data_IF_208542099380
#
_entry.id   IF_208542099380
#
_cell.length_a   1.000
_cell.length_b   1.000
_cell.length_c   1.000
_cell.angle_alpha   90.00
_cell.angle_beta   90.00
_cell.angle_gamma   90.00
#
_symmetry.space_group_name_H-M   'P 1'
#
loop_
_entity.id
_entity.type
_entity.pdbx_description
1 polymer ?
#
# COMPACT_ATOMS: atom_id res chain seq x y z
N UNK A 1 -38.14 28.82 81.97
CA UNK A 1 -36.85 28.39 81.32
C UNK A 1 -36.76 27.18 80.44
N UNK A 2 -36.98 27.26 79.12
CA UNK A 2 -36.78 26.65 78.03
C UNK A 2 -35.55 26.18 77.12
N UNK A 3 -34.91 25.09 77.64
CA UNK A 3 -33.22 24.71 76.97
C UNK A 3 -34.28 24.29 75.46
N UNK A 4 -33.62 24.83 74.54
CA UNK A 4 -33.83 24.22 73.08
C UNK A 4 -32.21 23.31 72.80
N UNK A 5 -32.66 22.04 72.15
CA UNK A 5 -31.54 21.07 71.88
C UNK A 5 -31.51 21.28 70.38
N UNK A 6 -30.38 21.52 70.03
CA UNK A 6 -30.63 21.65 68.53
C UNK A 6 -29.32 20.35 68.03
N UNK A 7 -30.13 19.18 67.17
CA UNK A 7 -29.70 17.99 66.98
C UNK A 7 -28.96 18.45 65.52
N UNK A 8 -27.82 18.70 65.18
CA UNK A 8 -26.81 18.27 64.37
C UNK A 8 -26.89 17.53 63.22
N UNK A 9 -27.38 16.80 62.24
CA UNK A 9 -27.26 15.91 61.69
C UNK A 9 -26.36 16.29 60.50
N UNK A 10 -25.21 14.70 60.57
CA UNK A 10 -24.25 15.04 59.49
C UNK A 10 -24.28 14.08 58.45
N UNK A 11 -24.72 14.70 57.62
CA UNK A 11 -24.81 13.77 56.29
C UNK A 11 -23.49 13.34 55.67
N UNK A 12 -23.69 11.60 55.78
CA UNK A 12 -22.32 11.08 55.57
C UNK A 12 -22.19 10.75 54.13
N UNK A 13 -21.57 11.94 53.05
CA UNK A 13 -21.34 12.07 51.67
C UNK A 13 -20.44 10.56 51.51
N UNK A 14 -20.85 9.20 51.13
CA UNK A 14 -20.19 8.39 50.29
C UNK A 14 -19.88 8.67 48.77
N UNK A 15 -18.50 9.17 49.14
CA UNK A 15 -18.07 9.55 47.17
C UNK A 15 -17.87 7.70 46.81
N UNK A 16 -18.48 7.40 45.66
CA UNK A 16 -18.34 6.26 45.06
C UNK A 16 -17.19 6.09 44.10
N UNK A 17 -16.30 5.96 44.49
CA UNK A 17 -14.84 5.74 43.57
C UNK A 17 -15.37 4.68 42.36
N UNK A 18 -16.05 4.84 41.22
CA UNK A 18 -15.61 4.43 40.42
C UNK A 18 -14.27 4.15 40.16
N UNK A 19 -13.68 2.61 39.83
CA UNK A 19 -12.70 2.33 39.57
C UNK A 19 -12.83 2.48 38.03
N UNK A 20 -12.00 3.39 37.43
CA UNK A 20 -11.28 3.81 36.51
C UNK A 20 -10.43 2.40 36.04
N UNK A 21 -11.09 1.38 35.25
CA UNK A 21 -10.18 0.61 34.85
C UNK A 21 -9.45 0.38 34.18
N UNK A 22 -8.56 0.43 35.34
CA UNK A 22 -6.97 -0.16 34.48
C UNK A 22 -6.77 -1.61 33.91
N UNK A 23 -6.59 -1.55 32.65
CA UNK A 23 -6.70 -2.64 31.70
C UNK A 23 -5.47 -2.83 31.89
N UNK A 24 -5.55 -4.22 32.80
CA UNK A 24 -3.86 -5.16 33.04
C UNK A 24 -2.93 -5.05 31.99
N UNK A 25 -2.10 -4.96 31.92
CA UNK A 25 -0.86 -4.53 30.84
C UNK A 25 -0.92 -5.98 30.48
N UNK A 26 -1.49 -7.45 30.53
CA UNK A 26 -1.64 -8.75 30.15
C UNK A 26 -2.72 -9.18 29.65
N UNK A 27 -3.91 -7.81 29.14
CA UNK A 27 -4.85 -8.57 28.31
C UNK A 27 -4.45 -8.69 26.75
N UNK A 28 -5.12 -9.38 26.31
CA UNK A 28 -4.12 -9.96 24.86
C UNK A 28 -4.67 -8.09 23.98
N UNK A 29 -3.92 -7.83 23.03
CA UNK A 29 -4.20 -6.59 22.00
C UNK A 29 -5.40 -6.93 21.45
N UNK A 30 -6.07 -6.34 21.26
CA UNK A 30 -7.20 -6.49 19.34
C UNK A 30 -7.07 -5.72 18.45
N UNK A 31 -6.52 -5.73 17.30
CA UNK A 31 -6.27 -5.62 16.60
C UNK A 31 -7.59 -5.47 15.46
N UNK A 32 -7.39 -4.68 14.85
CA UNK A 32 -8.68 -4.12 13.85
C UNK A 32 -8.06 -3.60 12.16
N UNK A 33 -8.07 -4.56 11.55
CA UNK A 33 -7.06 -4.64 10.51
C UNK A 33 -8.19 -4.31 9.31
N UNK A 34 -8.36 -3.17 8.90
CA UNK A 34 -9.23 -2.75 7.71
C UNK A 34 -8.74 -2.82 6.11
N UNK A 35 -8.82 -3.52 5.35
CA UNK A 35 -8.58 -3.84 3.90
C UNK A 35 -9.28 -2.85 2.79
N UNK A 36 -9.04 -2.56 1.88
CA UNK A 36 -9.50 -1.89 0.71
C UNK A 36 -10.56 -3.34 0.26
N UNK A 37 -9.84 -3.86 -0.20
CA UNK A 37 -9.84 -5.34 -0.81
C UNK A 37 -9.37 -6.52 -0.87
N UNK A 38 -9.44 -7.37 -0.79
CA UNK A 38 -8.89 -8.89 -1.16
C UNK A 38 -8.96 -9.28 -2.33
N UNK A 39 -8.87 -8.90 -3.41
CA UNK A 39 -9.10 -9.15 -4.99
C UNK A 39 -7.76 -9.16 -5.26
N UNK A 40 -6.67 -8.01 -5.20
CA UNK A 40 -5.35 -8.03 -4.96
C UNK A 40 -4.65 -8.60 -4.54
N UNK A 41 -3.59 -9.66 -4.89
CA UNK A 41 -2.97 -10.13 -4.60
C UNK A 41 -2.37 -9.30 -3.42
N UNK A 42 -1.60 -8.48 -3.46
CA UNK A 42 -0.91 -7.69 -2.63
C UNK A 42 -1.64 -8.00 -1.21
N UNK A 43 -3.05 -7.49 -1.18
CA UNK A 43 -3.76 -7.40 0.22
C UNK A 43 -3.60 -9.00 0.87
N UNK A 44 -3.75 -9.64 -0.08
CA UNK A 44 -3.76 -11.00 0.49
C UNK A 44 -2.75 -11.71 1.27
N UNK A 45 -1.62 -11.02 0.36
CA UNK A 45 -0.31 -11.49 1.41
C UNK A 45 0.15 -10.58 3.05
N UNK A 46 -0.50 -9.30 2.76
CA UNK A 46 -0.33 -8.58 3.80
C UNK A 46 -1.42 -8.84 5.03
N UNK A 47 -2.44 -9.40 4.60
CA UNK A 47 -3.58 -9.67 5.67
C UNK A 47 -2.69 -11.33 5.98
N UNK A 48 -2.04 -11.92 5.74
CA UNK A 48 -1.34 -13.41 6.60
C UNK A 48 -0.35 -13.04 6.68
N UNK A 49 0.47 -12.14 6.82
CA UNK A 49 1.93 -11.27 7.31
C UNK A 49 1.33 -10.77 8.52
N UNK A 50 0.76 -10.14 8.83
CA UNK A 50 -0.29 -8.92 9.89
C UNK A 50 -0.45 -10.06 10.86
N UNK A 51 -1.51 -11.39 10.59
CA UNK A 51 -2.07 -12.10 11.34
C UNK A 51 -1.10 -12.82 11.99
N UNK A 52 -0.07 -13.66 11.09
CA UNK A 52 1.12 -14.27 11.62
C UNK A 52 1.80 -13.42 12.51
N UNK A 53 2.09 -12.30 12.48
CA UNK A 53 3.27 -11.77 13.02
C UNK A 53 1.87 -11.18 14.47
N UNK A 54 0.78 -10.47 14.54
CA UNK A 54 -0.23 -10.48 15.61
C UNK A 54 -0.23 -11.79 16.37
N UNK A 55 -0.54 -13.15 15.93
CA UNK A 55 -0.39 -14.12 16.31
C UNK A 55 1.27 -14.52 17.07
N UNK A 56 2.47 -14.35 16.79
CA UNK A 56 3.47 -14.03 17.33
C UNK A 56 3.69 -13.51 18.60
N UNK A 57 2.76 -12.23 18.38
CA UNK A 57 3.20 -11.09 20.03
C UNK A 57 1.73 -11.79 20.94
N UNK A 58 0.78 -12.75 20.39
CA UNK A 58 -0.30 -13.00 21.28
C UNK A 58 -1.38 -12.36 21.29
N UNK A 59 -1.52 -11.03 20.11
CA UNK A 59 -2.32 -10.53 19.85
C UNK A 59 -3.50 -10.71 18.86
N UNK A 60 -4.66 -10.13 19.76
CA UNK A 60 -6.21 -11.09 18.14
C UNK A 60 -6.06 -9.78 17.07
N UNK A 61 -7.17 -10.21 16.52
CA UNK A 61 -6.52 -9.44 15.24
C UNK A 61 -8.16 -10.18 14.05
N UNK A 62 -8.98 -9.00 13.94
CA UNK A 62 -10.01 -9.62 13.10
C UNK A 62 -9.54 -8.67 12.02
N UNK A 63 -9.75 -9.04 10.78
CA UNK A 63 -9.26 -8.50 9.28
C UNK A 63 -10.88 -8.11 8.88
N UNK A 64 -10.85 -6.92 8.03
CA UNK A 64 -12.54 -6.87 7.46
C UNK A 64 -11.82 -6.52 5.95
N UNK A 65 -12.82 -7.17 5.01
CA UNK A 65 -12.69 -6.39 3.40
C UNK A 65 -14.12 -5.48 3.31
N UNK A 66 -13.41 -4.12 2.72
CA UNK A 66 -14.22 -3.48 2.11
C UNK A 66 -14.88 -3.81 0.84
N UNK A 67 -13.98 -4.45 0.02
CA UNK A 67 -14.54 -4.37 -1.05
C UNK A 67 -14.48 -3.35 -2.23
N UNK A 68 -13.54 -2.48 -1.61
CA UNK A 68 -13.61 -1.06 -2.58
C UNK A 68 -14.77 -0.67 -2.09
N UNK A 69 -15.38 -0.22 -0.91
CA UNK A 69 -16.34 0.72 -0.70
C UNK A 69 -16.26 1.46 0.47
N UNK A 70 -16.11 2.81 0.04
CA UNK A 70 -15.69 3.85 1.86
C UNK A 70 -16.61 3.79 2.88
N UNK A 71 -18.31 3.71 2.52
CA UNK A 71 -19.08 3.72 3.27
C UNK A 71 -19.00 2.16 3.80
N UNK A 72 -19.05 1.11 3.53
CA UNK A 72 -18.46 -0.22 4.32
C UNK A 72 -17.28 -0.26 5.00
N UNK A 73 -16.40 0.60 4.96
CA UNK A 73 -15.33 0.21 5.48
C UNK A 73 -15.54 1.23 6.34
N UNK A 74 -16.07 2.45 6.26
CA UNK A 74 -16.81 2.88 7.76
C UNK A 74 -17.55 2.41 8.93
N UNK A 75 -18.23 1.50 7.97
CA UNK A 75 -19.50 0.78 9.05
C UNK A 75 -18.33 -0.31 9.47
N UNK A 76 -17.52 -0.82 8.80
CA UNK A 76 -16.43 -1.85 9.44
C UNK A 76 -15.86 -1.39 10.69
N UNK A 77 -15.13 -0.31 10.51
CA UNK A 77 -14.16 0.47 10.84
C UNK A 77 -15.46 0.81 12.55
N UNK A 78 -16.55 1.29 12.52
CA UNK A 78 -16.79 1.22 13.71
C UNK A 78 -17.56 0.10 14.76
N UNK A 79 -17.79 -1.06 13.36
CA UNK A 79 -18.05 -2.36 14.54
C UNK A 79 -17.04 -2.91 15.44
N UNK A 80 -16.15 -2.82 14.78
CA UNK A 80 -14.63 -3.01 15.17
C UNK A 80 -14.17 -2.60 17.16
N UNK A 81 -14.40 -1.33 16.61
CA UNK A 81 -14.28 -0.17 17.68
C UNK A 81 -15.42 -0.46 18.83
N UNK A 82 -16.56 -0.96 18.31
CA UNK A 82 -17.39 -1.35 19.24
C UNK A 82 -17.55 -2.91 19.96
N UNK A 83 -17.06 -3.85 18.83
CA UNK A 83 -16.37 -5.03 19.67
C UNK A 83 -14.93 -4.67 20.18
N UNK A 84 -14.54 -3.55 20.86
CA UNK A 84 -13.43 -3.40 21.75
C UNK A 84 -11.79 -3.29 20.96
N UNK A 85 -12.12 -2.85 19.99
CA UNK A 85 -10.30 -3.00 19.38
C UNK A 85 -9.73 -1.81 20.01
N UNK A 86 -8.24 -2.27 20.32
CA UNK A 86 -7.61 -1.10 21.02
C UNK A 86 -7.08 -0.58 19.89
N UNK A 87 -6.50 -1.15 19.15
CA UNK A 87 -6.06 0.01 17.52
C UNK A 87 -6.66 -0.67 16.13
N UNK A 88 -6.57 0.66 15.35
CA UNK A 88 -6.91 0.29 13.73
C UNK A 88 -5.40 0.15 13.10
N UNK A 89 -5.37 -0.85 12.09
CA UNK A 89 -4.73 -0.61 11.08
C UNK A 89 -5.47 -0.53 10.24
N UNK A 90 -5.55 0.47 8.84
CA UNK A 90 -6.18 1.15 7.69
C UNK A 90 -5.41 0.99 6.51
N UNK A 91 -5.94 0.20 5.59
CA UNK A 91 -5.36 1.03 3.89
C UNK A 91 -6.86 1.08 3.19
N UNK A 92 -6.62 2.50 3.41
CA UNK A 92 -7.86 3.36 3.03
C UNK A 92 -8.13 2.92 1.56
N UNK A 93 -9.67 2.85 1.30
CA UNK A 93 -10.23 2.94 -0.04
C UNK A 93 -9.38 4.39 -0.67
N UNK A 94 -10.50 5.06 0.00
CA UNK A 94 -10.04 6.35 -0.50
C UNK A 94 -9.58 7.61 0.10
N UNK A 95 -7.87 7.89 -0.01
CA UNK A 95 -7.50 9.23 1.03
C UNK A 95 -8.16 10.37 1.86
N UNK A 96 -8.87 10.76 1.55
CA UNK A 96 -9.75 11.80 2.26
C UNK A 96 -11.08 11.46 2.92
N UNK A 97 -11.89 10.02 2.54
CA UNK A 97 -12.83 9.79 2.86
C UNK A 97 -12.28 9.23 4.15
N UNK A 98 -11.60 8.08 4.70
CA UNK A 98 -11.05 7.46 5.11
C UNK A 98 -10.73 8.61 6.98
N UNK A 99 -10.49 9.39 6.26
CA UNK A 99 -10.60 10.17 7.92
C UNK A 99 -11.66 10.37 8.40
N UNK A 100 -12.92 10.48 8.07
CA UNK A 100 -13.91 9.43 8.98
C UNK A 100 -13.51 8.44 10.09
N UNK A 101 -12.75 7.37 9.63
CA UNK A 101 -12.49 6.37 10.34
C UNK A 101 -11.75 6.81 11.56
N UNK A 102 -10.47 7.83 10.90
CA UNK A 102 -10.14 8.09 12.59
C UNK A 102 -10.68 9.12 13.40
N UNK A 103 -11.40 10.07 12.71
CA UNK A 103 -12.05 10.27 13.72
C UNK A 103 -13.21 9.60 14.47
N UNK A 104 -13.77 8.63 13.87
CA UNK A 104 -14.63 7.59 14.95
C UNK A 104 -13.67 6.69 16.17
N UNK A 105 -12.61 6.23 15.72
CA UNK A 105 -11.46 6.14 16.44
C UNK A 105 -11.08 7.06 17.20
N UNK A 106 -10.78 8.42 17.01
CA UNK A 106 -10.73 9.13 18.36
C UNK A 106 -11.73 9.22 19.28
N UNK A 107 -12.71 9.55 19.36
CA UNK A 107 -13.94 9.29 20.03
C UNK A 107 -13.86 8.66 20.69
N UNK A 108 -13.60 7.26 20.67
CA UNK A 108 -12.84 6.22 21.68
C UNK A 108 -11.64 6.09 21.93
N UNK A 109 -10.84 6.78 21.81
CA UNK A 109 -9.59 6.69 22.27
C UNK A 109 -8.72 5.83 21.89
N UNK A 110 -8.50 5.32 20.89
CA UNK A 110 -8.43 4.21 20.10
C UNK A 110 -7.62 4.76 18.58
N UNK A 111 -6.10 4.73 18.64
CA UNK A 111 -5.37 4.82 17.96
C UNK A 111 -5.42 4.45 16.19
N UNK A 112 -4.52 4.71 15.37
CA UNK A 112 -4.96 4.49 14.10
C UNK A 112 -3.74 4.52 13.24
N UNK A 113 -3.70 3.65 12.38
CA UNK A 113 -2.30 3.26 12.01
C UNK A 113 -3.20 3.30 10.11
N UNK A 114 -2.19 4.32 9.52
CA UNK A 114 -1.97 4.38 8.12
C UNK A 114 -1.29 3.52 7.36
N UNK A 115 -1.85 2.58 6.79
CA UNK A 115 -1.24 0.95 6.35
C UNK A 115 -0.96 1.14 5.19
N UNK A 116 -0.03 1.46 4.54
CA UNK A 116 0.78 1.66 3.10
C UNK A 116 0.21 2.90 2.42
N UNK A 117 -1.55 3.33 2.28
CA UNK A 117 -2.06 4.12 1.87
C UNK A 117 -2.32 5.32 2.88
N UNK A 118 -2.25 6.55 2.57
CA UNK A 118 -2.14 7.90 3.65
C UNK A 118 -3.93 7.91 3.48
N UNK A 119 -3.89 8.04 4.86
CA UNK A 119 -4.78 8.97 5.75
C UNK A 119 -5.21 10.08 5.16
N UNK A 120 -5.07 11.32 4.40
CA UNK A 120 -5.55 12.36 4.16
C UNK A 120 -6.49 13.26 5.75
N UNK A 121 -5.52 14.70 5.88
CA UNK A 121 -6.80 15.56 6.59
C UNK A 121 -6.51 15.24 7.68
N UNK A 122 -6.31 14.29 8.54
CA UNK A 122 -6.48 13.52 10.11
C UNK A 122 -5.37 13.39 10.51
N UNK A 123 -5.48 13.51 11.96
CA UNK A 123 -4.16 13.22 12.88
C UNK A 123 -3.89 11.72 12.95
N UNK A 124 -3.78 11.03 12.68
CA UNK A 124 -3.34 9.00 12.30
C UNK A 124 -2.14 9.34 13.35
N UNK A 125 -2.03 8.44 13.99
CA UNK A 125 -1.34 7.89 15.06
C UNK A 125 0.42 7.72 14.47
N UNK A 126 -0.10 6.31 13.30
CA UNK A 126 1.71 6.37 12.76
C UNK A 126 1.25 6.68 10.99
N UNK A 127 2.12 6.91 9.99
CA UNK A 127 2.10 6.32 8.78
C UNK A 127 2.83 5.44 8.35
N UNK A 128 2.72 4.18 7.92
CA UNK A 128 3.98 3.04 7.73
C UNK A 128 3.47 2.44 6.12
N UNK A 129 4.52 2.80 5.38
CA UNK A 129 4.32 2.48 4.17
C UNK A 129 5.79 2.35 3.52
N UNK A 130 5.95 2.29 1.97
CA UNK A 130 7.47 2.55 1.45
C UNK A 130 7.18 3.88 0.82
N UNK A 131 8.08 4.04 0.01
CA UNK A 131 8.31 5.59 -0.69
C UNK A 131 8.20 5.52 -1.68
N UNK A 132 6.38 6.07 -2.00
CA UNK A 132 6.15 5.47 -2.65
C UNK A 132 6.39 6.89 -4.38
N UNK A 133 7.60 7.91 -3.95
CA UNK A 133 8.08 8.93 -4.62
C UNK A 133 9.13 8.15 -5.36
N UNK A 134 9.87 7.38 -4.83
CA UNK A 134 10.79 6.63 -4.67
C UNK A 134 10.16 5.32 -5.70
N UNK A 135 9.24 4.86 -5.47
CA UNK A 135 8.60 3.70 -6.27
C UNK A 135 8.54 4.50 -8.22
N UNK A 136 7.87 5.95 -7.89
CA UNK A 136 8.08 6.30 -9.25
C UNK A 136 9.25 6.88 -10.20
N UNK A 137 10.31 7.33 -9.24
CA UNK A 137 11.72 7.24 -9.45
C UNK A 137 12.20 6.18 -10.13
N UNK A 138 12.42 4.81 -9.59
CA UNK A 138 12.83 3.33 -10.08
C UNK A 138 12.01 3.26 -10.99
N UNK A 139 10.85 3.22 -11.26
CA UNK A 139 9.94 3.04 -13.02
C UNK A 139 10.68 3.59 -13.28
N UNK A 140 10.29 4.81 -14.09
CA UNK A 140 10.72 5.91 -14.99
C UNK A 140 12.40 5.92 -15.06
N UNK A 141 13.35 6.15 -14.05
CA UNK A 141 14.78 5.53 -14.66
C UNK A 141 15.22 4.46 -15.08
N UNK A 142 14.46 3.01 -14.79
CA UNK A 142 14.67 1.63 -15.29
C UNK A 142 14.31 1.53 -16.96
N UNK A 143 13.04 2.28 -16.96
CA UNK A 143 12.93 2.61 -18.72
C UNK A 143 13.72 3.53 -19.62
N UNK A 144 13.79 4.86 -18.55
CA UNK A 144 14.71 5.49 -19.19
C UNK A 144 16.26 5.42 -19.89
N UNK A 145 16.67 4.78 -19.00
CA UNK A 145 17.78 4.01 -19.09
C UNK A 145 18.23 3.05 -20.14
N UNK A 146 16.96 2.62 -20.59
CA UNK A 146 17.13 1.39 -21.79
C UNK A 146 16.01 2.58 -23.24
N UNK A 147 15.40 2.66 -22.65
CA UNK A 147 14.44 3.73 -23.99
C UNK A 147 15.09 5.32 -23.65
N UNK A 148 16.38 5.87 -24.10
CA UNK A 148 16.58 7.41 -24.01
C UNK A 148 16.11 8.14 -24.57
N UNK A 149 14.86 7.58 -25.70
CA UNK A 149 14.03 8.53 -26.66
C UNK A 149 12.96 7.71 -26.96
N UNK A 150 12.09 9.16 -27.26
CA UNK A 150 11.00 8.42 -27.78
C UNK A 150 9.69 9.31 -27.26
N UNK A 151 8.31 8.34 -27.53
CA UNK A 151 6.82 8.46 -26.87
C UNK A 151 6.77 7.49 -25.41
N UNK A 152 6.67 8.67 -24.28
CA UNK A 152 5.98 7.63 -23.01
C UNK A 152 5.21 8.13 -22.86
N UNK A 153 4.58 7.16 -22.24
CA UNK A 153 3.03 7.09 -21.85
C UNK A 153 2.63 6.81 -20.15
N UNK A 154 2.30 7.76 -19.73
CA UNK A 154 2.40 7.57 -17.70
C UNK A 154 0.94 6.91 -17.55
N UNK A 155 0.98 5.71 -17.08
CA UNK A 155 -0.19 4.90 -16.70
C UNK A 155 -0.44 4.81 -15.19
N UNK A 156 -1.03 5.92 -14.75
CA UNK A 156 -1.53 5.75 -13.21
C UNK A 156 -2.46 4.93 -12.48
N UNK A 157 -1.78 4.77 -10.89
CA UNK A 157 -2.85 4.60 -10.14
C UNK A 157 -4.60 5.32 -10.07
N UNK A 158 -4.86 5.00 -8.96
CA UNK A 158 -6.19 5.50 -8.56
C UNK A 158 -6.02 6.86 -8.04
N UNK A 159 -6.62 8.03 -8.78
CA UNK A 159 -6.76 9.13 -8.29
C UNK A 159 -6.99 9.49 -6.89
N UNK A 160 -7.96 8.45 -6.61
CA UNK A 160 -8.11 8.67 -4.55
C UNK A 160 -7.26 8.44 -3.65
N UNK A 161 -6.06 7.46 -4.57
CA UNK A 161 -4.98 6.68 -3.61
C UNK A 161 -3.98 7.92 -3.95
N UNK A 162 -3.56 8.63 -2.55
CA UNK A 162 -2.43 9.00 -2.10
C UNK A 162 -0.82 8.50 -2.53
N UNK A 163 -0.36 7.36 -2.68
CA UNK A 163 0.19 6.91 -3.42
C UNK A 163 0.85 6.84 -4.86
N UNK A 164 -0.73 7.03 -5.46
CA UNK A 164 -0.37 7.17 -7.00
C UNK A 164 -0.20 8.29 -7.58
N UNK A 165 -0.64 9.54 -6.92
CA UNK A 165 0.03 10.70 -7.02
C UNK A 165 1.33 10.68 -6.90
N UNK A 166 1.99 10.31 -5.76
CA UNK A 166 3.32 10.33 -5.05
C UNK A 166 4.34 9.54 -6.36
N UNK A 167 3.63 8.59 -6.45
CA UNK A 167 4.27 7.54 -8.04
C UNK A 167 4.31 8.64 -8.78
N UNK A 168 3.26 9.06 -9.35
CA UNK A 168 3.42 9.65 -10.51
C UNK A 168 4.32 11.07 -10.83
N UNK A 169 4.48 11.61 -9.32
CA UNK A 169 5.57 13.09 -8.84
C UNK A 169 7.19 12.24 -9.03
N UNK A 170 6.83 11.06 -8.50
CA UNK A 170 8.20 10.69 -8.43
C UNK A 170 9.03 9.87 -10.10
N UNK A 171 7.81 9.49 -10.95
CA UNK A 171 8.14 9.62 -12.08
C UNK A 171 8.16 10.37 -13.43
N UNK A 172 7.41 11.27 -13.36
CA UNK A 172 7.79 13.46 -13.63
C UNK A 172 9.30 13.55 -13.25
N UNK A 173 9.29 13.48 -11.79
CA UNK A 173 11.11 14.03 -11.31
C UNK A 173 12.12 13.12 -12.17
N UNK A 174 11.87 11.86 -12.48
CA UNK A 174 12.79 11.15 -13.32
C UNK A 174 13.04 11.67 -14.64
N UNK A 175 11.98 11.71 -14.89
CA UNK A 175 11.56 12.22 -16.31
C UNK A 175 12.04 13.65 -17.19
N UNK A 176 11.92 14.14 -16.19
CA UNK A 176 12.15 15.62 -16.55
C UNK A 176 12.81 16.34 -17.21
N UNK A 177 14.29 15.80 -16.68
CA UNK A 177 15.24 16.19 -17.72
C UNK A 177 15.64 15.92 -19.51
N UNK A 178 15.36 14.26 -19.49
CA UNK A 178 14.87 13.55 -20.78
C UNK A 178 14.15 14.72 -21.42
N UNK A 179 12.70 15.26 -21.11
CA UNK A 179 11.86 15.78 -21.58
C UNK A 179 12.11 17.55 -21.39
N UNK A 180 13.07 17.77 -21.10
CA UNK A 180 13.47 19.58 -21.33
C UNK A 180 14.56 19.57 -22.23
N UNK A 181 14.90 18.30 -22.26
CA UNK A 181 16.32 18.31 -23.73
C UNK A 181 15.12 18.14 -24.94
N UNK A 182 13.83 17.37 -24.81
CA UNK A 182 13.28 16.77 -26.30
C UNK A 182 13.78 15.56 -26.40
N UNK A 183 14.20 14.91 -25.70
CA UNK A 183 15.16 13.89 -26.16
C UNK A 183 13.35 12.29 -25.72
N UNK A 184 12.67 12.67 -24.84
CA UNK A 184 11.11 12.29 -24.85
C UNK A 184 10.40 12.75 -25.21
N UNK A 185 9.34 12.47 -25.02
CA UNK A 185 7.46 12.87 -24.99
C UNK A 185 6.79 12.41 -24.26
N UNK A 186 6.43 12.89 -23.45
CA UNK A 186 5.23 12.51 -22.71
C UNK A 186 4.03 12.66 -23.20
N UNK A 187 3.49 11.76 -23.73
CA UNK A 187 2.30 11.81 -25.02
C UNK A 187 1.19 11.70 -24.58
N UNK A 188 0.72 10.90 -23.43
CA UNK A 188 -0.21 10.90 -22.18
C UNK A 188 -0.48 10.80 -21.04
N UNK A 189 -1.22 10.73 -20.32
CA UNK A 189 -0.89 10.42 -19.07
C UNK A 189 -2.53 9.87 -19.04
N UNK A 190 -2.94 8.59 -18.12
CA UNK A 190 -4.43 7.99 -17.85
C UNK A 190 -3.96 7.37 -16.65
N UNK A 191 -5.49 7.73 -15.61
CA UNK A 191 -5.44 7.45 -14.06
C UNK A 191 -6.42 6.24 -14.54
N UNK A 192 -6.45 4.83 -13.20
CA UNK A 192 -6.60 4.20 -13.51
C UNK A 192 -7.52 3.96 -11.77
N UNK A 193 -8.76 4.25 -12.03
CA UNK A 193 -9.59 4.75 -10.61
C UNK A 193 -9.63 3.65 -9.84
N UNK A 194 -9.48 2.11 -10.05
CA UNK A 194 -9.79 0.92 -9.40
C UNK A 194 -8.56 0.25 -9.24
N UNK A 195 -6.86 0.61 -10.08
CA UNK A 195 -5.92 -0.04 -10.23
C UNK A 195 -5.47 -1.71 -11.20
N UNK A 196 -7.06 -1.67 -11.84
CA UNK A 196 -7.39 -2.44 -12.84
C UNK A 196 -6.59 -3.16 -13.91
N UNK A 197 -6.83 -3.98 -13.80
CA UNK A 197 -6.37 -4.82 -15.81
C UNK A 197 -6.81 -3.94 -16.76
N UNK A 198 -8.39 -4.56 -16.47
CA UNK A 198 -8.85 -3.75 -17.93
C UNK A 198 -8.95 -1.78 -17.75
N UNK A 199 -8.98 -1.09 -16.90
CA UNK A 199 -8.46 0.35 -17.18
C UNK A 199 -7.21 0.08 -17.58
N UNK A 200 -5.98 -0.14 -17.18
CA UNK A 200 -5.26 -0.19 -18.06
C UNK A 200 -4.77 -0.75 -19.65
N UNK A 201 -5.59 -2.00 -20.14
CA UNK A 201 -5.63 -2.18 -21.21
C UNK A 201 -6.69 -1.14 -22.02
N UNK A 202 -7.86 -0.70 -21.50
CA UNK A 202 -8.51 0.56 -22.28
C UNK A 202 -7.57 1.69 -22.32
N UNK A 203 -6.72 1.97 -21.42
CA UNK A 203 -5.95 3.68 -21.45
C UNK A 203 -4.47 3.30 -22.25
N UNK A 204 -4.19 1.97 -22.78
CA UNK A 204 -2.97 1.73 -23.41
C UNK A 204 -3.81 1.67 -24.51
N UNK A 205 -5.01 1.05 -25.00
CA UNK A 205 -5.22 0.77 -26.50
C UNK A 205 -5.70 2.58 -26.82
N UNK A 206 -6.04 3.65 -25.98
CA UNK A 206 -6.20 4.57 -26.21
C UNK A 206 -4.95 5.43 -26.43
N UNK A 207 -3.41 5.02 -25.79
CA UNK A 207 -2.63 5.83 -25.91
C UNK A 207 -1.86 5.14 -27.16
N UNK A 208 -2.15 4.32 -27.60
CA UNK A 208 -1.76 3.85 -29.02
C UNK A 208 -2.66 4.27 -30.21
N UNK A 209 -3.84 4.50 -30.15
CA UNK A 209 -3.80 5.08 -31.14
C UNK A 209 -3.67 6.57 -31.20
N UNK A 210 -3.61 7.26 -30.63
CA UNK A 210 -3.15 8.50 -30.39
C UNK A 210 -1.49 9.00 -30.74
N UNK A 211 -0.74 7.79 -30.48
CA UNK A 211 0.83 7.62 -30.83
C UNK A 211 1.20 7.11 -32.34
N UNK A 212 0.04 6.61 -32.92
CA UNK A 212 -0.34 5.59 -34.02
C UNK A 212 1.37 4.52 -34.22
N UNK A 213 0.76 3.73 -32.72
CA UNK A 213 1.35 2.64 -32.11
C UNK A 213 3.54 2.77 -31.86
N UNK A 214 3.28 4.67 -31.84
CA UNK A 214 4.60 4.49 -31.54
C UNK A 214 5.24 4.99 -30.19
N UNK A 215 5.24 4.11 -29.46
CA UNK A 215 5.58 4.26 -28.01
C UNK A 215 7.01 3.28 -27.77
N UNK A 216 7.98 4.64 -26.87
CA UNK A 216 9.10 3.32 -26.25
C UNK A 216 8.60 3.06 -25.32
N UNK A 217 8.19 3.58 -24.22
CA UNK A 217 7.70 3.14 -22.98
C UNK A 217 6.09 3.37 -22.26
N UNK A 218 6.06 3.11 -21.42
CA UNK A 218 4.62 2.97 -20.80
C UNK A 218 4.95 3.06 -18.98
N UNK A 219 4.88 3.91 -18.49
CA UNK A 219 5.43 3.99 -17.29
C UNK A 219 4.21 3.68 -16.07
N UNK A 220 4.14 2.17 -15.70
CA UNK A 220 2.78 1.97 -15.54
C UNK A 220 2.85 1.91 -13.88
N UNK A 221 1.98 2.35 -13.11
CA UNK A 221 2.00 2.76 -11.86
C UNK A 221 2.13 1.31 -10.97
N UNK A 222 1.11 0.29 -11.33
CA UNK A 222 1.71 -1.27 -10.84
C UNK A 222 1.69 -2.18 -12.16
N UNK A 223 1.32 -3.36 -11.08
CA UNK A 223 1.53 -4.79 -11.84
C UNK A 223 0.34 -5.57 -12.78
N UNK A 224 -0.67 -4.80 -12.30
CA UNK A 224 -2.25 -4.81 -12.68
C UNK A 224 -2.49 -4.28 -13.58
N UNK A 225 -2.01 -2.82 -13.45
CA UNK A 225 -2.42 -2.24 -14.94
C UNK A 225 -1.66 -2.02 -16.14
N UNK A 226 -0.24 -2.95 -15.26
CA UNK A 226 0.74 -3.61 -16.30
C UNK A 226 0.55 -4.42 -17.48
N UNK A 227 -0.34 -5.23 -16.65
CA UNK A 227 -0.94 -6.44 -17.42
C UNK A 227 -2.09 -6.04 -18.30
N UNK A 228 -2.64 -4.59 -18.11
CA UNK A 228 -3.53 -4.90 -19.32
C UNK A 228 -2.92 -4.56 -20.25
N UNK A 229 -1.98 -3.27 -19.83
CA UNK A 229 -1.13 -2.52 -20.95
C UNK A 229 -0.06 -3.52 -21.96
N UNK A 230 0.58 -4.59 -21.51
CA UNK A 230 1.00 -5.53 -22.22
C UNK A 230 0.37 -6.47 -22.93
N UNK A 231 -1.39 -6.42 -22.25
CA UNK A 231 -2.52 -7.50 -23.43
C UNK A 231 -2.27 -6.89 -24.66
N UNK A 232 -2.66 -5.49 -24.37
CA UNK A 232 -2.93 -4.27 -25.39
C UNK A 232 -1.78 -4.40 -26.29
N UNK A 233 -0.72 -4.11 -26.03
CA UNK A 233 0.71 -4.49 -26.66
C UNK A 233 1.05 -5.45 -27.55
N UNK A 234 0.20 -6.60 -27.28
CA UNK A 234 0.44 -8.12 -27.37
C UNK A 234 -0.21 -8.11 -28.47
N UNK A 235 -1.68 -7.71 -28.69
CA UNK A 235 -2.80 -7.65 -30.09
C UNK A 235 -2.04 -6.75 -31.07
N UNK A 236 -1.41 -5.92 -30.85
CA UNK A 236 -0.54 -4.90 -32.00
C UNK A 236 0.82 -5.27 -31.73
N UNK A 237 1.63 -6.52 -31.56
CA UNK A 237 2.57 -7.19 -31.56
C UNK A 237 3.89 -6.50 -31.51
N UNK A 238 3.61 -5.71 -30.31
CA UNK A 238 4.37 -4.93 -29.61
C UNK A 238 5.11 -4.92 -28.08
N UNK A 239 4.09 -6.16 -27.63
CA UNK A 239 4.83 -6.68 -26.49
C UNK A 239 6.71 -6.74 -26.58
N UNK A 240 7.06 -6.51 -25.30
CA UNK A 240 8.73 -6.71 -25.45
C UNK A 240 9.22 -5.57 -26.40
N UNK A 241 8.67 -5.22 -26.76
CA UNK A 241 9.47 -4.32 -27.87
C UNK A 241 8.77 -2.23 -27.35
N UNK A 242 7.82 -2.15 -26.89
CA UNK A 242 7.39 -1.28 -25.83
C UNK A 242 7.96 -1.68 -24.26
N UNK A 243 8.75 -1.08 -23.85
CA UNK A 243 9.02 -1.04 -22.16
C UNK A 243 7.59 -0.87 -21.63
N UNK A 244 7.90 -2.00 -20.71
CA UNK A 244 6.93 -1.44 -19.51
C UNK A 244 7.07 -1.77 -18.23
N UNK A 245 6.92 -1.04 -16.82
CA UNK A 245 7.02 -1.06 -15.64
C UNK A 245 5.98 -1.71 -14.90
N UNK A 246 6.05 -1.36 -13.75
CA UNK A 246 5.19 -1.96 -12.75
C UNK A 246 5.86 -2.17 -11.10
N UNK A 247 4.95 -2.56 -10.34
CA UNK A 247 5.03 -2.69 -8.92
C UNK A 247 4.12 -3.16 -8.34
N UNK A 248 4.75 -4.08 -7.47
CA UNK A 248 3.77 -5.01 -6.08
C UNK A 248 4.91 -6.33 -6.19
N UNK A 249 5.34 -6.56 -7.79
CA UNK A 249 6.09 -7.79 -8.03
C UNK A 249 5.11 -9.22 -8.03
N UNK A 250 3.89 -8.96 -7.97
CA UNK A 250 2.92 -10.03 -8.55
C UNK A 250 3.24 -11.01 -9.25
N UNK A 251 2.65 -12.37 -9.08
CA UNK A 251 3.23 -13.54 -9.85
C UNK A 251 2.95 -13.02 -11.06
N UNK A 252 1.88 -12.93 -11.84
CA UNK A 252 1.78 -12.74 -13.16
C UNK A 252 3.15 -11.49 -13.56
N UNK A 253 3.35 -10.63 -13.20
CA UNK A 253 4.62 -9.80 -13.64
C UNK A 253 5.93 -10.53 -13.85
N UNK A 254 6.13 -10.83 -12.70
CA UNK A 254 7.38 -11.81 -12.44
C UNK A 254 7.44 -12.61 -13.83
N UNK A 255 5.91 -13.65 -14.11
CA UNK A 255 6.12 -14.23 -15.39
C UNK A 255 6.23 -13.31 -16.93
N UNK A 256 5.51 -12.21 -16.83
CA UNK A 256 5.70 -11.03 -17.70
C UNK A 256 7.47 -10.61 -17.61
N UNK A 257 8.09 -10.69 -16.95
CA UNK A 257 9.64 -9.97 -16.62
C UNK A 257 10.21 -11.27 -16.83
N UNK A 258 10.36 -12.31 -16.74
CA UNK A 258 10.89 -13.80 -17.26
C UNK A 258 10.57 -14.07 -18.61
N UNK A 259 9.35 -13.72 -19.16
CA UNK A 259 9.38 -13.59 -20.32
C UNK A 259 9.57 -12.16 -21.70
N UNK A 260 10.29 -11.40 -20.66
CA UNK A 260 10.86 -9.87 -21.48
C UNK A 260 9.46 -9.32 -21.84
N UNK A 261 8.28 -9.30 -21.82
CA UNK A 261 7.01 -8.84 -21.91
C UNK A 261 6.85 -7.54 -20.65
N UNK A 262 7.70 -7.54 -19.67
CA UNK A 262 7.78 -6.50 -18.73
C UNK A 262 8.90 -6.12 -18.49
N UNK A 263 9.43 -5.03 -18.64
CA UNK A 263 11.02 -4.70 -18.44
C UNK A 263 11.27 -4.98 -16.73
N UNK A 264 10.22 -4.08 -15.81
CA UNK A 264 10.56 -3.89 -14.74
C UNK A 264 9.65 -4.36 -13.60
N UNK A 265 9.93 -4.46 -12.46
CA UNK A 265 8.69 -3.96 -10.74
C UNK A 265 9.68 -3.69 -10.21
N UNK A 266 8.93 -2.78 -9.51
CA UNK A 266 8.94 -2.34 -7.98
C UNK A 266 9.29 -3.34 -6.86
N UNK A 267 9.73 -4.10 -6.47
CA UNK A 267 9.59 -4.48 -4.96
C UNK A 267 9.62 -3.88 -4.19
N UNK A 268 8.36 -4.29 -3.00
CA UNK A 268 7.96 -3.76 -1.92
C UNK A 268 8.06 -5.11 -0.69
N UNK A 269 9.25 -5.39 -0.14
CA UNK A 269 9.40 -6.39 0.90
C UNK A 269 8.25 -6.16 2.10
N UNK A 270 7.04 -7.43 1.78
CA UNK A 270 5.87 -6.89 2.64
C UNK A 270 6.53 -7.43 4.12
N UNK A 271 7.31 -8.23 4.33
CA UNK A 271 7.31 -9.20 5.76
C UNK A 271 7.91 -8.05 6.55
N UNK A 272 8.59 -6.89 6.52
CA UNK A 272 9.31 -5.93 7.25
C UNK A 272 8.18 -4.51 7.22
N UNK A 273 7.60 -4.99 6.52
CA UNK A 273 6.29 -3.72 6.49
C UNK A 273 5.19 -3.90 7.49
N UNK A 274 4.71 -5.23 7.91
CA UNK A 274 3.79 -5.81 8.11
C UNK A 274 4.29 -6.32 10.01
N UNK A 275 5.96 -7.02 9.81
CA UNK A 275 5.98 -6.83 11.08
C UNK A 275 6.16 -5.21 11.91
N UNK A 276 6.61 -4.10 11.14
CA UNK A 276 6.72 -2.71 11.71
C UNK A 276 4.82 -2.59 11.81
N UNK A 277 3.98 -2.82 11.46
CA UNK A 277 2.86 -2.60 11.58
C UNK A 277 2.52 -2.73 12.68
N UNK A 278 2.59 -4.43 13.20
CA UNK A 278 2.01 -4.60 13.68
C UNK A 278 2.68 -4.69 15.42
N UNK A 279 4.03 -4.60 15.28
CA UNK A 279 4.94 -4.12 16.55
C UNK A 279 4.01 -2.68 17.04
N UNK A 280 4.06 -1.71 15.96
CA UNK A 280 3.91 -0.54 16.04
C UNK A 280 2.46 -0.67 17.13
N UNK A 281 1.27 -1.33 16.22
CA UNK A 281 -0.07 -1.49 16.94
C UNK A 281 -0.14 -1.59 18.46
N UNK A 282 0.84 -3.02 18.21
CA UNK A 282 0.85 -3.31 19.85
C UNK A 282 1.33 -2.63 20.59
N UNK A 283 2.24 -1.24 20.35
CA UNK A 283 2.79 -0.39 20.92
C UNK A 283 1.89 0.59 21.70
N UNK A 284 1.43 1.19 20.32
CA UNK A 284 0.30 2.35 20.94
C UNK A 284 -0.75 2.07 21.42
N UNK A 285 -1.65 0.41 21.54
CA UNK A 285 -2.06 0.10 21.88
C UNK A 285 -1.92 -0.35 23.54
N UNK A 286 -0.94 -0.12 23.93
CA UNK A 286 -0.29 -0.19 25.49
C UNK A 286 0.24 0.82 25.79
N UNK A 287 -0.37 2.29 25.48
CA UNK A 287 -0.04 3.22 25.12
C UNK A 287 1.64 3.97 25.18
N UNK A 288 2.87 3.07 24.44
CA UNK A 288 3.56 3.12 24.25
C UNK A 288 3.92 4.25 22.81
N UNK A 289 5.02 4.87 22.70
CA UNK A 289 5.06 5.62 21.04
C UNK A 289 6.01 4.76 20.57
N UNK A 290 5.93 3.97 19.26
CA UNK A 290 6.57 3.40 18.38
C UNK A 290 7.63 4.26 18.00
N UNK A 291 8.82 3.61 17.40
CA UNK A 291 9.84 4.47 17.15
C UNK A 291 9.60 5.08 15.52
N UNK A 292 10.17 5.86 15.06
CA UNK A 292 9.60 6.58 13.75
C UNK A 292 11.04 7.06 12.84
N UNK A 293 11.20 6.81 11.61
CA UNK A 293 12.04 7.43 10.95
C UNK A 293 11.77 8.72 10.10
N UNK A 294 11.02 9.51 9.71
CA UNK A 294 9.84 10.05 8.97
C UNK A 294 8.89 10.77 9.44
N UNK A 295 8.70 11.90 8.74
CA UNK A 295 6.87 12.63 9.41
C UNK A 295 6.67 13.32 7.83
N UNK A 296 5.46 12.54 7.88
CA UNK A 296 4.85 12.45 6.37
C UNK A 296 3.90 14.27 6.56
N UNK A 297 3.34 14.67 5.22
CA UNK A 297 2.13 15.46 5.49
C UNK A 297 0.61 15.00 5.46
N UNK A 298 -0.23 15.14 6.02
CA UNK A 298 -1.27 13.84 5.54
C UNK A 298 -2.18 15.72 5.07
N UNK A 299 -1.86 16.50 5.20
CA UNK A 299 -2.46 17.43 4.38
C UNK A 299 -2.64 19.09 5.22
N UNK A 300 -3.46 18.71 6.44
CA UNK A 300 -3.42 19.65 7.63
C UNK A 300 -2.73 18.94 8.61
N UNK A 301 -2.21 17.61 8.71
CA UNK A 301 -1.55 17.66 9.93
C UNK A 301 0.07 17.00 9.24
N UNK A 302 0.93 17.29 10.21
CA UNK A 302 2.02 16.68 10.01
C UNK A 302 2.43 15.26 10.80
N UNK A 303 2.30 13.99 10.36
CA UNK A 303 2.24 12.79 11.45
C UNK A 303 3.42 12.21 11.26
N UNK A 304 3.80 10.97 12.23
CA UNK A 304 4.99 10.36 12.06
C UNK A 304 4.67 9.47 11.31
N UNK A 305 6.05 8.87 11.04
CA UNK A 305 5.98 7.95 9.26
C UNK A 305 6.90 7.03 9.49
N UNK A 306 7.07 5.64 9.58
CA UNK A 306 8.02 4.90 9.07
C UNK A 306 7.72 4.35 7.36
N UNK A 307 8.69 5.02 6.53
CA UNK A 307 9.40 4.64 4.73
C UNK A 307 10.21 3.77 4.92
N UNK A 308 9.67 2.71 4.26
CA UNK A 308 10.71 1.43 3.28
C UNK A 308 11.00 1.86 3.22
N UNK A 309 12.40 1.64 1.81
CA UNK A 309 12.92 1.76 0.77
C UNK A 309 12.19 0.15 -0.43
N UNK A 310 11.76 1.03 -1.63
CA UNK A 310 11.75 -0.04 -2.41
C UNK A 310 12.62 -0.38 -3.18
N UNK A 311 12.34 -1.86 -4.02
CA UNK A 311 13.84 -2.46 -5.09
C UNK A 311 13.16 -2.56 -6.16
N UNK A 312 13.79 -1.85 -7.14
CA UNK A 312 13.80 -2.19 -8.30
C UNK A 312 14.20 -3.49 -9.15
N UNK A 313 13.47 -3.98 -9.36
CA UNK A 313 13.72 -5.37 -9.80
C UNK A 313 13.52 -5.86 -11.28
N UNK A 314 14.60 -6.40 -12.13
CA UNK A 314 14.27 -6.53 -13.28
C UNK A 314 14.39 -8.54 -13.36
N UNK A 315 14.63 -8.94 -14.37
CA UNK A 315 15.09 -10.46 -14.89
C UNK A 315 16.29 -10.58 -14.26
N UNK A 316 17.28 -9.68 -14.01
CA UNK A 316 18.32 -10.31 -13.45
C UNK A 316 18.74 -10.18 -11.67
N UNK A 317 17.55 -9.38 -11.55
CA UNK A 317 17.70 -9.12 -9.88
C UNK A 317 16.79 -10.16 -9.53
N UNK A 318 15.68 -11.20 -10.18
CA UNK A 318 14.62 -12.02 -9.28
C UNK A 318 14.99 -12.63 -8.58
N UNK A 319 16.32 -13.26 -9.24
CA UNK A 319 16.92 -14.63 -7.98
C UNK A 319 17.58 -13.84 -6.73
N UNK A 320 17.77 -13.10 -6.61
CA UNK A 320 18.50 -12.03 -5.57
C UNK A 320 17.51 -11.47 -4.54
N UNK A 321 16.28 -11.10 -4.84
CA UNK A 321 15.28 -10.35 -4.74
C UNK A 321 14.27 -11.66 -4.30
N UNK A 322 13.20 -11.10 -5.02
CA UNK A 322 12.00 -11.97 -4.91
C UNK A 322 11.88 -13.10 -4.22
N UNK A 323 13.06 -13.84 -5.03
CA UNK A 323 13.18 -15.75 -5.45
C UNK A 323 13.82 -15.70 -3.60
N UNK A 324 14.96 -14.99 -3.33
CA UNK A 324 15.43 -15.19 -2.17
C UNK A 324 14.94 -15.15 -0.54
N UNK A 325 14.22 -13.97 -0.56
CA UNK A 325 13.24 -13.67 0.17
C UNK A 325 11.76 -14.36 0.23
N UNK A 326 11.76 -15.31 -0.97
CA UNK A 326 10.81 -16.34 -0.25
C UNK A 326 9.04 -16.07 -0.76
N UNK A 327 9.24 -14.41 -1.20
CA UNK A 327 7.85 -13.73 -1.56
C UNK A 327 7.28 -14.27 -2.66
N UNK A 328 7.81 -14.91 -4.02
CA UNK A 328 7.88 -16.08 -4.60
C UNK A 328 8.70 -16.97 -5.16
N UNK A 329 8.07 -18.52 -4.71
CA UNK A 329 9.08 -19.69 -4.68
C UNK A 329 9.65 -19.52 -5.84
N UNK A 330 10.78 -20.44 -6.23
CA UNK A 330 10.88 -21.30 -7.53
C UNK A 330 9.63 -21.87 -8.22
N UNK A 331 9.33 -22.71 -7.16
CA UNK A 331 8.54 -23.82 -7.81
C UNK A 331 7.10 -22.78 -8.35
N UNK A 332 6.43 -21.93 -7.48
CA UNK A 332 5.25 -21.50 -7.43
C UNK A 332 5.62 -20.20 -9.53
N UNK A 333 6.62 -19.81 -9.24
CA UNK A 333 7.19 -19.24 -10.56
C UNK A 333 6.83 -20.20 -11.65
N UNK A 334 8.12 -21.37 -11.80
CA UNK A 334 8.19 -22.57 -12.67
C UNK A 334 6.73 -23.17 -13.14
N UNK A 335 5.70 -23.20 -11.90
CA UNK A 335 4.27 -24.11 -12.26
C UNK A 335 3.70 -22.52 -13.25
N UNK A 336 3.68 -21.45 -13.06
CA UNK A 336 3.24 -19.98 -13.92
C UNK A 336 3.71 -20.15 -15.22
N UNK A 337 5.10 -20.73 -15.60
CA UNK A 337 5.57 -20.77 -17.01
C UNK A 337 5.05 -21.95 -17.93
N UNK A 338 5.10 -21.55 -18.95
CA UNK A 338 5.00 -22.70 -19.87
C UNK A 338 6.27 -23.61 -19.80
N UNK A 339 6.37 -24.91 -20.30
CA UNK A 339 7.91 -26.03 -20.54
C UNK A 339 8.62 -24.74 -21.09
N UNK A 340 10.28 -25.09 -20.31
CA UNK A 340 11.25 -24.59 -20.67
C UNK A 340 11.51 -23.40 -20.60
N UNK A 341 10.65 -22.17 -20.59
CA UNK A 341 10.27 -21.04 -19.97
C UNK A 341 11.46 -20.86 -18.69
N UNK A 342 11.51 -21.63 -17.64
CA UNK A 342 12.48 -21.44 -16.58
C UNK A 342 13.69 -21.91 -16.97
N UNK A 343 13.85 -23.24 -17.54
CA UNK A 343 15.61 -23.05 -17.74
C UNK A 343 16.12 -22.58 -18.65
N UNK A 344 15.26 -22.03 -19.61
CA UNK A 344 15.64 -20.58 -20.50
C UNK A 344 16.24 -19.27 -19.73
N UNK A 345 15.51 -19.24 -18.65
CA UNK A 345 15.94 -18.14 -17.54
C UNK A 345 16.87 -18.45 -16.74
N UNK A 346 17.23 -19.41 -16.37
CA UNK A 346 18.19 -19.64 -15.66
C UNK A 346 19.46 -20.02 -15.92
N UNK A 347 19.32 -20.52 -17.50
CA UNK A 347 20.35 -20.59 -18.37
C UNK A 347 21.54 -19.40 -18.54
N UNK A 348 20.82 -18.17 -18.41
CA UNK A 348 21.09 -16.84 -18.98
C UNK A 348 22.19 -15.98 -17.79
N UNK A 349 21.17 -16.88 -16.62
CA UNK A 349 22.21 -16.51 -15.38
C UNK A 349 23.81 -16.64 -14.81
N UNK A 350 24.20 -18.10 -15.76
CA UNK A 350 25.84 -18.34 -16.13
C UNK A 350 26.46 -17.65 -17.15
#
# INVERSE_FOLDING_TARGET
MCTRVATLLVGLICLILVPLGVQGKDAPVHIGFLVDNLKLERWQRDAKMIQARAHELGAEITVKDAGGSDDLQLQQANQLLDDGANVLIVVAHDAEKAAAIVQAAQRKGVPVISYDRLIKNSPVSLYISFDSVQVGKLQASHLLSIATTGNYFLLEGSPSDNNAHDVEKGQKLALRQAEDKSLITIIDEAWCRQWSKKEGYDATVEALKKSDGKLAAIVAANDETAGGAVQALAERKLAGKVLVSGQDADLPAIVRIIRGTQAMTVYKPLGPLAKRAVDAAVALARGNTPETTDKVSSGSHIIPAILLQPIAVDQKDLGATVISDGFHSAEEIKKALNPGEWEKFTSRKR
#
